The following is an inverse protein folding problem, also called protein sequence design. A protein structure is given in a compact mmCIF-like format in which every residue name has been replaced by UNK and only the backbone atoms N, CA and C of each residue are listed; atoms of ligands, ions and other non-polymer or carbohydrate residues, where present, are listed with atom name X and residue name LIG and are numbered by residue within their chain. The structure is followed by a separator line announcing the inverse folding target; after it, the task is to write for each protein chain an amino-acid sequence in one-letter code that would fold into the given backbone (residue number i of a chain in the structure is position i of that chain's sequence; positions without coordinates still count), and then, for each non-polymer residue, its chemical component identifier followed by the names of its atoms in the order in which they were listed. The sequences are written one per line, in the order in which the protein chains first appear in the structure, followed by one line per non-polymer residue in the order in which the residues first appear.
data_IF_283879535245
#
_entry.id   IF_283879535245
#
_cell.length_a   1.000
_cell.length_b   1.000
_cell.length_c   1.000
_cell.angle_alpha   90.00
_cell.angle_beta   90.00
_cell.angle_gamma   90.00
#
_symmetry.space_group_name_H-M   'P 1'
#
loop_
_entity.id
_entity.type
_entity.pdbx_description
1 polymer ?
#
# COMPACT_ATOMS: atom_id res chain seq x y z
N UNK A 1 -12.50 4.39 -14.85
CA UNK A 1 -12.27 4.78 -14.05
C UNK A 1 -11.30 4.53 -12.70
N UNK A 2 -11.62 5.01 -11.32
CA UNK A 2 -10.72 5.10 -10.58
C UNK A 2 -10.59 3.65 -9.74
N UNK A 3 -9.59 3.02 -9.10
CA UNK A 3 -9.83 1.54 -8.37
C UNK A 3 -10.67 1.55 -7.42
N UNK A 4 -11.14 3.19 -6.59
CA UNK A 4 -11.76 2.96 -5.74
C UNK A 4 -13.34 3.42 -5.51
N UNK A 5 -13.67 3.86 -7.41
CA UNK A 5 -14.47 3.48 -7.79
C UNK A 5 -15.12 2.24 -8.25
N UNK A 6 -14.30 1.73 -8.24
CA UNK A 6 -14.59 0.35 -8.75
C UNK A 6 -15.06 -0.25 -7.74
N UNK A 7 -14.68 -0.07 -6.47
CA UNK A 7 -14.65 -0.65 -5.41
C UNK A 7 -16.10 -0.29 -4.62
N UNK A 8 -16.38 0.94 -4.73
CA UNK A 8 -17.55 1.48 -4.53
C UNK A 8 -18.78 0.98 -5.22
N UNK A 9 -18.16 0.69 -6.38
CA UNK A 9 -19.38 0.01 -7.44
C UNK A 9 -19.98 -1.27 -7.26
N UNK A 10 -18.92 -2.35 -6.88
CA UNK A 10 -18.95 -3.55 -6.33
C UNK A 10 -19.48 -3.67 -5.30
N UNK A 11 -19.37 -2.72 -3.91
CA UNK A 11 -20.28 -2.68 -2.73
C UNK A 11 -21.40 -2.26 -2.90
N UNK A 12 -21.86 -1.34 -3.72
CA UNK A 12 -23.13 -0.93 -3.95
C UNK A 12 -23.94 -1.90 -4.68
N UNK A 13 -23.84 -2.83 -5.17
CA UNK A 13 -24.69 -3.96 -5.47
C UNK A 13 -25.13 -5.20 -4.64
N UNK A 14 -24.39 -4.76 -3.76
CA UNK A 14 -24.46 -5.93 -2.67
C UNK A 14 -25.75 -5.54 -1.31
N UNK A 15 -26.37 -5.98 -1.24
CA UNK A 15 -27.44 -6.31 -0.31
C UNK A 15 -27.40 -7.22 0.90
N UNK A 16 -27.40 -6.48 2.12
CA UNK A 16 -27.39 -7.64 3.26
C UNK A 16 -28.08 -8.73 3.16
N UNK A 17 -28.78 -9.85 3.98
CA UNK A 17 -29.90 -10.30 3.55
C UNK A 17 -30.29 -10.20 4.81
N UNK A 18 -29.95 -10.21 5.68
CA UNK A 18 -29.92 -9.80 6.79
C UNK A 18 -30.63 -8.60 7.43
N UNK A 19 -31.91 -7.84 8.33
CA UNK A 19 -32.37 -6.83 8.18
C UNK A 19 -31.15 -5.96 8.86
N UNK A 20 -31.06 -6.20 9.74
CA UNK A 20 -29.73 -5.60 10.89
C UNK A 20 -28.98 -5.23 10.51
N UNK A 21 -28.11 -5.53 9.72
CA UNK A 21 -27.06 -5.51 8.88
C UNK A 21 -27.12 -4.62 7.66
N UNK A 22 -28.55 -4.97 7.28
CA UNK A 22 -29.16 -3.15 6.32
C UNK A 22 -29.32 -1.61 7.46
N UNK A 23 -29.86 -2.23 8.48
CA UNK A 23 -29.76 -1.10 9.73
C UNK A 23 -28.56 -0.65 9.46
N UNK A 24 -27.26 -1.09 9.83
CA UNK A 24 -26.28 -0.84 10.33
C UNK A 24 -25.35 -0.23 8.76
N UNK A 25 -25.88 -0.53 7.87
CA UNK A 25 -25.28 -0.05 6.67
C UNK A 25 -26.04 1.56 6.18
N UNK A 26 -27.07 1.57 6.26
CA UNK A 26 -28.10 2.84 6.84
C UNK A 26 -27.50 3.89 7.60
N UNK A 27 -27.46 3.19 8.74
CA UNK A 27 -26.90 4.18 9.91
C UNK A 27 -25.51 5.08 9.42
N UNK A 28 -25.00 3.87 8.70
CA UNK A 28 -23.28 4.38 8.72
C UNK A 28 -23.26 5.40 7.44
N UNK A 29 -24.40 5.47 6.48
CA UNK A 29 -24.63 6.28 5.22
C UNK A 29 -24.81 7.92 5.97
N UNK A 30 -26.20 7.61 6.40
CA UNK A 30 -26.70 9.04 7.13
C UNK A 30 -25.64 9.57 7.74
N UNK A 31 -25.07 8.83 9.41
CA UNK A 31 -23.53 9.27 10.12
C UNK A 31 -22.87 10.05 9.21
N UNK A 32 -22.40 9.65 8.09
CA UNK A 32 -21.13 10.01 7.46
C UNK A 32 -21.66 11.23 6.42
N UNK A 33 -22.32 11.26 5.56
CA UNK A 33 -22.87 12.07 4.59
C UNK A 33 -24.43 12.46 4.50
N UNK A 34 -25.04 12.16 5.90
CA UNK A 34 -26.49 12.47 6.04
C UNK A 34 -26.42 14.02 6.76
N UNK A 35 -28.00 14.22 6.57
CA UNK A 35 -28.37 15.37 7.96
C UNK A 35 -30.13 14.97 8.00
N UNK A 36 -30.01 14.88 9.38
CA UNK A 36 -31.84 14.86 9.58
C UNK A 36 -32.23 16.43 10.15
N UNK A 37 -33.46 15.89 10.52
CA UNK A 37 -34.27 16.78 11.08
C UNK A 37 -35.41 15.83 11.22
N UNK A 38 -35.89 16.19 13.29
CA UNK A 38 -36.75 15.75 13.67
C UNK A 38 -37.20 16.58 14.42
N UNK A 39 -39.05 16.89 14.17
CA UNK A 39 -39.34 17.97 14.58
C UNK A 39 -41.48 17.94 14.81
N UNK A 40 -41.81 18.25 15.82
CA UNK A 40 -43.42 18.19 15.59
C UNK A 40 -43.90 19.05 13.99
N UNK A 41 -43.12 20.17 13.46
CA UNK A 41 -43.44 21.01 11.69
C UNK A 41 -43.34 20.38 11.03
N UNK A 42 -42.17 19.17 10.66
CA UNK A 42 -41.85 18.40 9.81
C UNK A 42 -40.47 17.79 10.05
N UNK A 43 -40.44 16.70 9.54
CA UNK A 43 -39.01 15.37 9.63
C UNK A 43 -38.55 15.21 8.31
N UNK A 44 -37.52 15.10 7.98
CA UNK A 44 -36.57 14.85 7.51
C UNK A 44 -35.14 13.91 7.43
N UNK A 45 -34.96 13.09 6.58
CA UNK A 45 -33.63 12.75 6.35
C UNK A 45 -32.89 12.71 5.02
N UNK A 46 -31.53 13.20 5.22
CA UNK A 46 -31.42 13.83 3.93
C UNK A 46 -30.05 13.53 3.31
N UNK A 47 -29.35 12.91 2.19
CA UNK A 47 -28.36 12.38 2.45
C UNK A 47 -28.07 12.96 0.66
N UNK A 48 -26.65 13.93 0.81
CA UNK A 48 -26.03 14.57 -0.09
C UNK A 48 -24.68 13.60 -0.74
N UNK A 49 -24.93 13.78 -1.89
CA UNK A 49 -23.71 12.77 -2.24
C UNK A 49 -23.21 13.31 -3.84
N UNK A 50 -22.36 13.68 -5.01
CA UNK A 50 -21.65 13.76 -5.71
C UNK A 50 -22.06 12.09 -6.68
N UNK A 51 -21.82 11.36 -6.22
CA UNK A 51 -22.02 9.82 -6.78
C UNK A 51 -23.07 9.07 -6.66
N UNK A 52 -23.50 9.00 -7.98
CA UNK A 52 -25.18 8.59 -8.48
C UNK A 52 -25.18 6.82 -7.80
N UNK A 53 -23.67 6.03 -7.54
CA UNK A 53 -23.41 4.37 -6.91
C UNK A 53 -24.13 4.48 -5.77
N UNK A 54 -23.58 5.78 -4.60
CA UNK A 54 -24.13 6.03 -3.37
C UNK A 54 -25.34 6.28 -3.43
N UNK A 55 -25.86 7.52 -3.99
CA UNK A 55 -27.18 7.43 -4.08
C UNK A 55 -28.55 6.36 -3.93
N UNK A 56 -27.86 5.65 -5.02
CA UNK A 56 -28.60 4.91 -5.75
C UNK A 56 -28.93 3.49 -4.49
N UNK A 57 -27.36 3.09 -4.09
CA UNK A 57 -27.26 1.98 -2.89
C UNK A 57 -27.96 2.82 -1.88
N UNK A 58 -28.01 4.00 -1.12
CA UNK A 58 -28.48 4.39 -0.01
C UNK A 58 -30.43 4.50 -0.36
N UNK A 59 -30.76 4.80 -1.69
CA UNK A 59 -32.48 4.65 -1.99
C UNK A 59 -32.53 3.02 -1.76
N UNK A 60 -32.16 1.80 -2.30
CA UNK A 60 -31.98 0.69 -2.09
C UNK A 60 -31.96 0.18 -1.05
N UNK A 61 -31.23 0.46 0.13
CA UNK A 61 -31.26 0.21 1.33
C UNK A 61 -32.59 0.77 1.88
N UNK A 62 -33.02 1.91 1.65
CA UNK A 62 -33.93 2.57 2.54
C UNK A 62 -35.24 1.90 2.02
N UNK A 63 -35.79 1.46 0.80
CA UNK A 63 -36.95 0.91 -0.01
C UNK A 63 -36.89 -0.39 0.68
N UNK A 64 -35.65 -1.24 0.71
CA UNK A 64 -35.62 -2.71 0.82
C UNK A 64 -35.83 -3.06 2.63
N UNK A 65 -35.44 -1.94 3.27
CA UNK A 65 -35.08 -2.52 4.52
C UNK A 65 -36.32 -2.04 5.21
N UNK A 66 -36.88 -0.72 5.24
CA UNK A 66 -38.24 0.27 5.72
C UNK A 66 -39.42 0.36 4.51
N UNK A 67 -39.43 -0.06 3.82
CA UNK A 67 -40.79 -0.14 2.62
C UNK A 67 -41.09 1.27 2.28
N UNK A 68 -40.03 2.13 2.67
CA UNK A 68 -40.35 3.81 2.37
C UNK A 68 -39.67 3.92 1.06
N UNK A 69 -40.45 4.45 0.26
CA UNK A 69 -39.70 5.23 -1.04
C UNK A 69 -38.85 6.44 -0.91
N UNK A 70 -37.96 6.72 -0.81
CA UNK A 70 -37.64 7.91 -0.71
C UNK A 70 -37.41 9.25 -2.11
N UNK A 71 -37.45 10.47 -2.14
CA UNK A 71 -37.81 10.85 -3.11
C UNK A 71 -36.38 11.26 -3.52
N UNK A 72 -35.44 11.53 -4.73
CA UNK A 72 -34.64 11.85 -5.76
C UNK A 72 -34.70 13.09 -5.99
N UNK A 73 -34.13 14.40 -5.82
CA UNK A 73 -33.16 15.19 -6.25
C UNK A 73 -32.13 15.47 -7.11
N UNK A 74 -31.69 16.00 -8.70
CA UNK A 74 -30.42 15.88 -8.93
C UNK A 74 -30.35 17.14 -8.95
N UNK A 75 -29.41 17.88 -8.50
CA UNK A 75 -28.97 19.79 -8.74
C UNK A 75 -27.41 19.54 -9.55
N UNK A 76 -27.28 20.38 -10.60
CA UNK A 76 -25.55 20.41 -11.29
C UNK A 76 -25.37 22.00 -10.81
N UNK A 77 -24.30 22.08 -10.17
CA UNK A 77 -24.11 23.15 -9.44
C UNK A 77 -22.24 23.46 -10.02
N UNK A 78 -22.30 24.04 -11.03
CA UNK A 78 -20.70 24.72 -11.17
C UNK A 78 -20.19 23.21 -12.10
N UNK A 79 -21.08 22.66 -13.04
CA UNK A 79 -20.39 21.70 -13.65
C UNK A 79 -20.59 19.51 -13.16
N UNK A 80 -21.18 20.25 -11.22
CA UNK A 80 -20.94 18.95 -10.60
C UNK A 80 -22.03 18.68 -10.36
N UNK A 81 -22.77 17.23 -10.56
CA UNK A 81 -23.90 16.72 -10.57
C UNK A 81 -24.45 16.36 -8.87
N UNK A 82 -25.02 17.11 -8.02
CA UNK A 82 -25.18 16.35 -6.65
C UNK A 82 -26.80 15.89 -6.77
N UNK A 83 -26.31 14.53 -5.94
CA UNK A 83 -27.49 13.64 -5.77
C UNK A 83 -28.44 14.00 -4.24
N UNK A 84 -29.54 14.18 -3.98
CA UNK A 84 -30.34 14.01 -3.06
C UNK A 84 -31.18 13.02 -2.58
N UNK A 85 -31.00 11.99 -2.13
CA UNK A 85 -32.04 10.99 -1.39
C UNK A 85 -32.49 11.57 0.01
N UNK A 86 -33.90 11.91 -0.30
CA UNK A 86 -34.51 12.41 0.94
C UNK A 86 -35.57 11.53 0.84
N UNK A 87 -35.86 11.05 2.53
CA UNK A 87 -37.06 10.74 3.63
C UNK A 87 -37.97 12.01 4.12
N UNK A 88 -38.60 12.25 3.90
CA UNK A 88 -39.95 12.74 4.35
C UNK A 88 -41.31 12.38 5.09
N UNK A 89 -41.55 13.03 6.56
CA UNK A 89 -42.80 12.61 7.35
C UNK A 89 -42.26 12.15 8.43
N UNK A 90 -42.97 12.35 9.76
CA UNK A 90 -42.48 12.21 10.58
C UNK A 90 -42.46 10.72 10.88
N UNK A 91 -43.37 9.88 10.60
CA UNK A 91 -43.18 8.74 11.03
C UNK A 91 -42.16 7.39 10.48
N UNK A 92 -42.12 7.47 9.27
CA UNK A 92 -40.45 7.42 8.07
C UNK A 92 -39.47 7.76 9.04
N UNK A 93 -39.56 8.89 8.93
CA UNK A 93 -37.95 9.50 9.58
C UNK A 93 -38.30 8.85 11.19
N UNK A 94 -39.54 8.59 11.94
CA UNK A 94 -39.09 7.89 13.51
C UNK A 94 -38.35 6.81 13.00
N UNK A 95 -39.18 6.03 12.30
CA UNK A 95 -38.86 4.54 12.24
C UNK A 95 -37.40 4.16 11.79
N UNK A 96 -37.12 5.10 10.77
CA UNK A 96 -35.41 5.32 10.51
C UNK A 96 -34.74 5.17 11.97
N UNK A 97 -34.40 6.50 12.45
CA UNK A 97 -34.29 7.21 13.26
C UNK A 97 -34.05 6.47 14.74
N UNK A 98 -35.32 5.32 14.65
CA UNK A 98 -35.22 4.36 16.08
C UNK A 98 -34.49 3.02 15.58
N UNK A 99 -34.75 2.92 14.44
CA UNK A 99 -33.92 1.62 14.26
C UNK A 99 -32.38 2.01 14.13
N UNK A 100 -31.86 2.98 13.81
CA UNK A 100 -30.51 3.24 13.81
C UNK A 100 -30.07 3.73 15.22
N UNK A 101 -30.76 3.67 16.39
CA UNK A 101 -30.60 4.05 17.54
C UNK A 101 -30.23 5.70 17.41
N UNK A 102 -30.75 6.55 17.23
CA UNK A 102 -30.47 7.79 17.32
C UNK A 102 -31.69 8.32 18.34
N UNK A 103 -33.18 8.00 17.92
CA UNK A 103 -34.26 8.06 19.17
C UNK A 103 -34.69 6.68 19.72
N UNK A 104 -34.97 7.04 20.93
CA UNK A 104 -35.76 5.94 21.97
C UNK A 104 -37.01 5.56 21.17
N UNK A 105 -37.69 4.86 22.26
CA UNK A 105 -39.17 4.30 21.92
C UNK A 105 -39.99 5.31 22.11
N UNK A 106 -40.24 5.75 22.73
CA UNK A 106 -40.85 7.53 23.06
C UNK A 106 -40.78 8.72 22.28
N UNK A 107 -38.99 8.48 21.38
CA UNK A 107 -39.04 9.37 19.96
C UNK A 107 -38.58 10.36 20.66
N UNK A 108 -37.47 10.53 21.64
CA UNK A 108 -36.49 11.03 22.11
C UNK A 108 -35.27 11.40 21.54
N UNK A 109 -34.68 12.18 21.37
CA UNK A 109 -33.28 11.96 20.73
C UNK A 109 -32.08 12.03 22.20
N UNK A 110 -31.40 10.14 21.48
CA UNK A 110 -30.61 9.56 22.96
C UNK A 110 -29.63 10.14 22.96
N UNK A 111 -28.75 10.88 22.06
CA UNK A 111 -27.95 12.18 21.77
C UNK A 111 -27.64 13.14 20.94
N UNK A 112 -27.70 14.37 21.79
CA UNK A 112 -27.72 15.56 21.06
C UNK A 112 -26.75 15.83 20.07
N UNK A 113 -25.93 15.35 20.23
CA UNK A 113 -24.64 15.19 19.04
C UNK A 113 -24.80 14.09 18.09
N UNK A 114 -25.71 13.89 17.77
CA UNK A 114 -26.16 12.67 16.42
C UNK A 114 -25.53 11.53 16.66
N UNK A 115 -24.65 11.35 17.27
CA UNK A 115 -24.14 9.74 17.75
C UNK A 115 -24.33 8.72 17.50
N UNK A 116 -24.21 7.83 16.70
CA UNK A 116 -24.92 6.33 16.46
C UNK A 116 -24.37 5.35 18.09
N UNK A 117 -25.87 5.07 18.49
CA UNK A 117 -25.45 4.02 19.50
C UNK A 117 -24.38 2.82 18.90
N UNK A 118 -23.45 2.26 19.57
CA UNK A 118 -22.52 0.82 19.51
C UNK A 118 -23.59 -0.33 19.23
N UNK A 119 -25.15 -0.03 19.95
CA UNK A 119 -25.45 -1.24 19.53
C UNK A 119 -26.15 -1.62 18.38
N UNK A 120 -26.14 -0.27 17.23
CA UNK A 120 -25.95 -0.83 15.97
C UNK A 120 -24.67 -1.82 15.28
N UNK A 121 -23.45 -1.79 15.87
CA UNK A 121 -22.52 -2.32 15.41
C UNK A 121 -22.18 -3.66 16.38
N UNK A 122 -22.94 -4.14 17.17
CA UNK A 122 -23.08 -4.79 18.39
C UNK A 122 -22.16 -6.58 17.79
N UNK A 123 -22.57 -6.72 16.44
CA UNK A 123 -22.33 -7.79 15.82
C UNK A 123 -21.33 -7.88 15.00
N UNK A 124 -20.45 -8.86 14.74
CA UNK A 124 -19.08 -8.39 13.73
C UNK A 124 -19.62 -8.25 11.82
N UNK A 125 -20.77 -9.05 11.58
CA UNK A 125 -21.64 -8.80 10.47
C UNK A 125 -22.28 -7.47 10.73
N UNK A 126 -22.67 -6.63 11.37
CA UNK A 126 -23.26 -5.22 11.69
C UNK A 126 -22.16 -4.60 11.58
N UNK A 127 -21.07 -4.52 12.14
CA UNK A 127 -19.59 -4.15 11.90
C UNK A 127 -19.20 -3.94 10.24
N UNK A 128 -19.33 -5.09 9.53
CA UNK A 128 -18.78 -5.28 8.24
C UNK A 128 -19.55 -4.38 7.43
N UNK A 129 -20.91 -4.82 7.81
CA UNK A 129 -22.09 -3.61 6.66
C UNK A 129 -21.87 -2.19 7.19
N UNK A 130 -21.35 -1.45 8.59
CA UNK A 130 -21.29 -0.38 9.07
C UNK A 130 -20.36 0.21 8.30
N UNK A 131 -19.07 -0.39 8.31
CA UNK A 131 -17.66 0.04 7.11
C UNK A 131 -17.64 -0.33 5.66
N UNK A 132 -18.76 -0.99 5.45
CA UNK A 132 -19.08 -0.85 3.74
C UNK A 132 -20.07 0.71 3.34
N UNK A 133 -20.98 0.56 4.75
CA UNK A 133 -21.58 1.99 4.48
C UNK A 133 -20.68 3.21 4.50
N UNK A 134 -19.47 3.43 5.66
CA UNK A 134 -18.73 4.28 5.89
C UNK A 134 -18.13 4.47 4.61
N UNK A 135 -17.22 3.68 4.11
CA UNK A 135 -16.39 3.30 2.85
C UNK A 135 -17.05 4.05 1.65
N UNK A 136 -18.37 3.67 1.53
CA UNK A 136 -19.18 4.11 0.50
C UNK A 136 -19.43 5.50 0.18
N UNK A 137 -19.81 6.19 1.88
CA UNK A 137 -20.13 7.37 1.66
C UNK A 137 -18.75 8.31 1.69
N UNK A 138 -17.88 8.22 2.92
CA UNK A 138 -16.81 8.87 2.60
C UNK A 138 -15.21 8.43 2.36
N UNK A 139 -15.23 6.99 1.75
CA UNK A 139 -13.74 6.57 2.00
C UNK A 139 -12.91 6.57 0.58
N UNK A 140 -12.16 6.41 0.36
CA UNK A 140 -10.86 6.18 -0.64
C UNK A 140 -10.23 4.95 -0.89
N UNK A 141 -9.52 4.43 -1.69
CA UNK A 141 -8.55 3.89 -1.67
C UNK A 141 -7.85 4.11 -2.91
N UNK A 142 -6.19 3.62 -2.93
CA UNK A 142 -5.83 4.09 -4.03
C UNK A 142 -5.45 3.23 -5.00
N UNK A 143 -5.30 3.23 -6.01
CA UNK A 143 -5.11 2.29 -7.13
C UNK A 143 -3.31 1.58 -6.74
N UNK A 144 -3.65 0.02 -6.94
CA UNK A 144 -2.72 -0.79 -6.42
C UNK A 144 -1.41 -1.12 -6.72
N UNK A 145 -1.58 -0.40 -7.98
CA UNK A 145 -0.67 -0.20 -8.64
C UNK A 145 0.59 0.80 -8.15
N UNK A 146 -0.11 2.08 -8.10
CA UNK A 146 0.36 3.22 -7.90
C UNK A 146 0.77 3.53 -6.25
N UNK A 147 0.25 2.40 -5.11
CA UNK A 147 0.76 2.70 -3.86
C UNK A 147 -0.47 1.92 -2.69
N UNK A 148 -0.26 1.72 -1.71
CA UNK A 148 -1.47 1.49 -0.78
C UNK A 148 -1.56 2.43 0.33
N UNK A 149 -2.79 2.81 0.23
CA UNK A 149 -3.46 3.84 1.35
C UNK A 149 -5.32 3.47 0.96
N UNK A 150 -5.69 2.91 1.82
CA UNK A 150 -7.12 3.33 2.34
C UNK A 150 -7.70 4.44 3.21
N UNK A 151 -8.30 5.08 3.35
CA UNK A 151 -9.17 5.91 3.75
C UNK A 151 -10.51 6.31 3.95
N UNK A 152 -11.26 6.48 4.91
CA UNK A 152 -12.18 7.38 5.47
C UNK A 152 -12.37 8.57 5.90
N UNK A 153 -12.63 9.21 5.48
CA UNK A 153 -12.73 10.87 6.46
C UNK A 153 -14.30 10.25 7.20
N UNK A 154 -13.87 10.34 8.70
CA UNK A 154 -14.43 10.89 9.81
C UNK A 154 -15.02 12.18 9.76
N UNK A 155 -14.28 13.22 10.05
CA UNK A 155 -14.50 14.54 10.13
C UNK A 155 -14.15 14.79 11.64
N UNK A 156 -15.01 13.93 12.40
CA UNK A 156 -14.78 14.35 13.89
C UNK A 156 -14.43 13.05 14.65
N UNK A 157 -13.99 13.28 15.96
CA UNK A 157 -13.21 12.14 17.09
C UNK A 157 -14.45 11.22 16.87
N UNK A 158 -15.83 11.42 17.40
CA UNK A 158 -16.53 10.77 17.83
C UNK A 158 -16.48 9.04 16.55
N UNK A 159 -16.86 9.66 15.49
CA UNK A 159 -16.96 8.87 13.88
C UNK A 159 -15.57 8.05 13.55
N UNK A 160 -14.31 8.89 14.13
CA UNK A 160 -13.08 8.05 13.90
C UNK A 160 -12.82 7.04 15.09
N UNK A 161 -13.30 7.09 16.38
CA UNK A 161 -13.07 6.44 17.40
C UNK A 161 -14.02 4.88 16.75
N UNK A 162 -15.24 5.14 16.55
CA UNK A 162 -16.13 3.89 15.98
C UNK A 162 -15.08 3.07 15.16
N UNK A 163 -14.69 3.91 13.79
CA UNK A 163 -13.87 3.31 13.00
C UNK A 163 -12.98 2.26 13.49
N UNK A 164 -12.26 3.11 13.95
CA UNK A 164 -11.06 2.79 15.09
C UNK A 164 -11.44 1.13 16.15
N UNK A 165 -12.50 1.39 16.57
CA UNK A 165 -13.20 0.43 17.34
C UNK A 165 -13.36 -1.07 16.14
N UNK A 166 -13.72 -0.70 15.21
CA UNK A 166 -14.13 -1.89 13.99
C UNK A 166 -13.01 -2.12 13.45
N UNK A 167 -12.15 -1.49 13.09
CA UNK A 167 -10.84 -1.97 12.73
C UNK A 167 -10.33 -2.57 13.51
N UNK A 168 -10.09 -2.55 14.46
CA UNK A 168 -9.07 -3.43 16.00
C UNK A 168 -10.08 -4.44 16.27
N UNK A 169 -11.61 -4.57 15.77
CA UNK A 169 -11.92 -6.06 15.81
C UNK A 169 -12.00 -6.65 15.16
N UNK A 170 -11.43 -6.44 13.86
CA UNK A 170 -10.91 -7.54 12.60
C UNK A 170 -9.18 -7.26 13.04
N UNK A 171 -8.29 -6.80 13.64
CA UNK A 171 -7.40 -7.09 13.39
C UNK A 171 -6.37 -6.63 13.08
N UNK A 172 -6.66 -5.14 12.61
CA UNK A 172 -6.68 -3.82 11.58
C UNK A 172 -5.56 -3.10 12.62
N UNK A 173 -4.91 -2.57 12.70
CA UNK A 173 -4.78 -1.25 13.07
C UNK A 173 -4.42 -0.02 11.79
N UNK A 174 -5.31 0.75 12.51
CA UNK A 174 -5.63 2.18 11.62
C UNK A 174 -4.48 3.22 12.68
N UNK A 175 -4.55 3.99 11.34
CA UNK A 175 -4.16 5.44 12.06
C UNK A 175 -4.88 6.24 11.33
N UNK A 176 -4.98 7.60 12.10
CA UNK A 176 -5.69 9.01 11.82
C UNK A 176 -4.45 9.97 11.90
N UNK A 177 -5.30 11.21 11.21
CA UNK A 177 -4.66 12.13 11.15
C UNK A 177 -5.40 13.20 10.69
N UNK A 178 -5.23 14.26 10.76
CA UNK A 178 -6.24 15.59 10.60
C UNK A 178 -5.79 16.55 9.71
N UNK A 179 -6.57 16.66 8.61
CA UNK A 179 -6.65 17.38 7.19
C UNK A 179 -7.56 18.23 7.06
N UNK A 180 -7.31 19.65 7.25
CA UNK A 180 -8.58 20.45 6.92
C UNK A 180 -9.65 20.96 7.66
N UNK A 181 -9.33 20.04 9.04
CA UNK A 181 -9.77 20.40 10.01
C UNK A 181 -11.18 19.12 9.93
N UNK A 182 -10.74 18.13 9.30
CA UNK A 182 -11.41 16.81 9.30
C UNK A 182 -10.43 15.70 9.72
N UNK A 183 -11.08 14.72 10.92
CA UNK A 183 -10.09 13.37 11.20
C UNK A 183 -10.44 12.57 10.06
N UNK A 184 -9.46 12.50 9.53
CA UNK A 184 -9.48 10.95 8.51
C UNK A 184 -8.62 9.49 9.38
N UNK A 185 -9.25 8.98 9.15
CA UNK A 185 -8.50 7.04 9.91
C UNK A 185 -7.90 6.84 7.67
N UNK A 186 -6.49 5.86 8.53
CA UNK A 186 -6.49 5.66 7.30
C UNK A 186 -5.63 4.48 7.48
N UNK A 187 -5.66 3.54 6.46
CA UNK A 187 -4.25 2.60 6.59
C UNK A 187 -3.41 2.15 5.39
N UNK A 188 -2.44 2.40 5.58
CA UNK A 188 -1.33 1.85 4.20
C UNK A 188 -0.46 0.85 3.96
N UNK A 189 -0.52 -0.10 4.51
CA UNK A 189 -0.41 -1.68 4.65
C UNK A 189 -0.65 -2.23 3.40
N UNK A 190 -0.67 -3.12 2.83
CA UNK A 190 -1.30 -3.49 1.36
C UNK A 190 -2.17 -4.82 2.08
N UNK A 191 -1.52 -5.40 2.92
CA UNK A 191 -2.03 -6.90 3.37
C UNK A 191 -3.40 -6.56 4.48
N UNK A 192 -3.38 -5.84 5.53
CA UNK A 192 -4.32 -5.03 5.75
C UNK A 192 -5.57 -4.14 4.93
N UNK A 193 -4.96 -3.55 3.85
CA UNK A 193 -5.79 -2.94 2.91
C UNK A 193 -6.43 -4.06 2.39
N UNK A 194 -6.08 -5.46 2.07
CA UNK A 194 -6.79 -6.84 1.57
C UNK A 194 -7.66 -6.73 2.60
N UNK A 195 -7.26 -7.17 3.77
CA UNK A 195 -8.28 -7.56 5.08
C UNK A 195 -9.50 -6.55 4.91
N UNK A 196 -9.19 -5.51 5.00
CA UNK A 196 -10.39 -4.47 5.15
C UNK A 196 -11.56 -4.77 3.75
N UNK A 197 -10.53 -5.06 2.89
CA UNK A 197 -11.69 -5.09 1.40
C UNK A 197 -12.43 -6.80 1.49
N UNK A 198 -11.68 -7.31 2.09
CA UNK A 198 -12.62 -8.68 2.94
C UNK A 198 -12.99 -8.20 3.85
N UNK A 199 -13.24 -8.15 4.68
CA UNK A 199 -14.46 -7.73 5.63
C UNK A 199 -15.53 -6.26 5.01
N UNK A 200 -15.47 -6.32 4.19
CA UNK A 200 -16.55 -5.36 3.64
C UNK A 200 -17.11 -5.83 2.28
N UNK A 201 -16.22 -7.33 2.30
CA UNK A 201 -17.02 -8.17 1.07
C UNK A 201 -16.72 -7.52 -0.25
N UNK A 202 -15.83 -7.00 -0.52
CA UNK A 202 -15.27 -6.12 -1.63
C UNK A 202 -14.31 -7.37 -2.79
N UNK A 203 -14.82 -8.57 -2.91
CA UNK A 203 -14.00 -9.87 -3.34
C UNK A 203 -13.13 -9.28 -4.30
N UNK A 204 -13.95 -8.91 -5.49
CA UNK A 204 -13.10 -8.44 -6.60
C UNK A 204 -11.68 -7.43 -6.86
N UNK A 205 -12.49 -6.62 -5.51
CA UNK A 205 -11.57 -5.82 -5.93
C UNK A 205 -10.04 -6.30 -4.77
N UNK A 206 -10.39 -7.01 -3.82
CA UNK A 206 -9.60 -7.36 -3.04
C UNK A 206 -8.78 -8.49 -3.96
N UNK A 207 -9.06 -9.32 -4.88
CA UNK A 207 -8.20 -10.10 -5.91
C UNK A 207 -7.19 -9.40 -6.76
N UNK A 208 -8.10 -7.83 -7.33
CA UNK A 208 -6.83 -7.23 -7.81
C UNK A 208 -6.33 -6.48 -7.29
N UNK A 209 -6.34 -6.49 -5.47
CA UNK A 209 -5.28 -5.80 -4.82
C UNK A 209 -3.60 -6.95 -4.61
N UNK A 210 -4.35 -8.00 -4.45
CA UNK A 210 -3.59 -9.26 -4.07
C UNK A 210 -3.14 -9.65 -5.43
N UNK A 211 -3.35 -9.57 -6.61
CA UNK A 211 -2.48 -9.83 -7.75
C UNK A 211 -1.39 -8.25 -8.09
N UNK A 212 -1.59 -7.62 -7.77
CA UNK A 212 -1.22 -6.07 -8.25
C UNK A 212 0.37 -6.50 -7.18
N UNK A 213 0.07 -6.90 -5.80
CA UNK A 213 0.88 -7.18 -4.72
C UNK A 213 2.05 -8.27 -5.08
N UNK A 214 1.53 -9.36 -5.43
CA UNK A 214 2.25 -10.55 -6.02
C UNK A 214 3.33 -10.01 -7.43
N UNK A 215 2.73 -9.15 -8.47
CA UNK A 215 3.35 -8.98 -9.56
C UNK A 215 4.25 -7.74 -9.15
N UNK A 216 4.18 -7.09 -7.63
CA UNK A 216 5.19 -6.20 -7.72
C UNK A 216 6.38 -6.73 -6.54
N UNK A 217 6.11 -7.97 -5.93
CA UNK A 217 7.55 -8.86 -5.35
C UNK A 217 8.20 -9.81 -5.83
N UNK A 218 7.37 -9.96 -7.28
CA UNK A 218 8.01 -10.58 -8.25
C UNK A 218 8.96 -9.51 -9.06
N UNK A 219 8.52 -8.45 -9.08
CA UNK A 219 9.32 -7.24 -9.57
C UNK A 219 10.68 -6.91 -9.37
N UNK A 220 10.39 -6.71 -7.33
CA UNK A 220 11.50 -6.44 -7.21
C UNK A 220 12.21 -7.24 -6.71
N UNK A 221 11.84 -9.11 -7.01
CA UNK A 221 13.20 -9.36 -6.56
C UNK A 221 13.82 -9.90 -7.73
N UNK A 222 13.02 -9.81 -8.94
CA UNK A 222 14.09 -9.65 -10.40
C UNK A 222 15.02 -8.52 -10.06
N UNK A 223 14.62 -7.22 -10.04
CA UNK A 223 15.54 -6.46 -9.98
C UNK A 223 16.42 -6.53 -8.98
N UNK A 224 16.61 -7.01 -7.25
CA UNK A 224 17.51 -7.10 -6.51
C UNK A 224 18.57 -7.99 -7.42
N UNK A 225 18.02 -9.15 -8.14
CA UNK A 225 18.62 -10.19 -8.40
C UNK A 225 19.82 -9.51 -9.85
N UNK A 226 19.32 -8.60 -10.59
CA UNK A 226 19.77 -8.17 -11.39
C UNK A 226 21.05 -7.18 -11.17
N UNK A 227 20.46 -6.31 -10.01
CA UNK A 227 21.48 -5.52 -9.45
C UNK A 227 22.43 -6.25 -8.57
N UNK A 228 22.70 -7.13 -8.20
CA UNK A 228 23.23 -8.19 -7.68
C UNK A 228 24.21 -8.61 -8.66
N UNK A 229 23.41 -9.28 -9.47
CA UNK A 229 24.55 -9.49 -10.96
C UNK A 229 25.39 -8.81 -11.27
N UNK A 230 24.93 -7.58 -11.53
CA UNK A 230 25.64 -6.21 -11.81
C UNK A 230 26.70 -5.87 -11.48
N UNK A 231 26.07 -5.74 -9.73
CA UNK A 231 27.58 -5.22 -9.15
C UNK A 231 28.14 -6.36 -8.74
N UNK A 232 28.12 -7.85 -8.88
CA UNK A 232 29.36 -8.78 -9.01
C UNK A 232 30.29 -8.78 -10.08
N UNK A 233 30.01 -8.90 -11.29
CA UNK A 233 30.27 -8.25 -12.21
C UNK A 233 30.99 -6.81 -12.96
N UNK A 234 30.72 -5.70 -12.32
CA UNK A 234 31.53 -4.69 -12.17
C UNK A 234 33.05 -4.98 -11.08
N UNK A 235 32.45 -5.38 -9.94
CA UNK A 235 33.66 -5.31 -8.56
C UNK A 235 34.80 -6.52 -9.65
N UNK A 236 33.82 -7.80 -10.59
CA UNK A 236 34.80 -8.59 -11.32
C UNK A 236 35.76 -7.58 -12.28
N UNK A 237 35.02 -6.91 -12.44
CA UNK A 237 36.34 -6.08 -13.72
C UNK A 237 37.08 -5.00 -13.28
N UNK A 238 36.61 -4.35 -12.39
CA UNK A 238 37.25 -3.25 -11.59
C UNK A 238 38.46 -3.82 -10.82
N UNK A 239 38.56 -5.16 -10.33
CA UNK A 239 39.33 -5.96 -10.26
C UNK A 239 40.73 -6.58 -10.84
N UNK A 240 40.20 -7.21 -11.62
CA UNK A 240 40.89 -8.00 -12.92
C UNK A 240 41.70 -6.12 -13.79
N UNK A 241 40.88 -4.69 -13.82
CA UNK A 241 41.34 -3.72 -14.43
C UNK A 241 42.79 -3.56 -13.05
N UNK A 242 42.48 -3.29 -12.02
CA UNK A 242 43.48 -3.20 -10.78
C UNK A 242 44.65 -4.32 -11.45
N UNK A 243 44.14 -5.31 -10.92
CA UNK A 243 45.25 -6.53 -11.14
C UNK A 243 46.23 -5.96 -12.58
N UNK A 244 45.91 -5.52 -13.43
CA UNK A 244 46.47 -5.62 -14.61
C UNK A 244 47.60 -4.30 -15.02
N UNK A 245 46.73 -3.17 -13.77
CA UNK A 245 47.49 -2.33 -13.85
C UNK A 245 48.94 -2.28 -12.52
N UNK A 246 48.56 -3.12 -11.49
CA UNK A 246 49.34 -3.44 -10.98
C UNK A 246 50.66 -4.02 -11.54
N UNK A 247 50.16 -5.10 -12.13
CA UNK A 247 51.22 -6.02 -13.44
C UNK A 247 51.94 -5.32 -14.27
N UNK A 248 51.12 -4.32 -14.99
CA UNK A 248 52.62 -3.40 -16.09
C UNK A 248 52.72 -2.09 -15.40
N UNK A 249 52.73 -2.11 -13.98
CA UNK A 249 53.94 -1.31 -13.21
C UNK A 249 54.77 -1.61 -12.71
N UNK A 250 54.57 -3.52 -12.32
CA UNK A 250 56.16 -4.03 -11.62
C UNK A 250 56.45 -4.31 -12.96
N UNK A 251 55.84 -4.33 -14.34
CA UNK A 251 57.05 -4.82 -15.53
C UNK A 251 57.49 -3.54 -15.91
N UNK A 252 57.28 -2.18 -15.86
CA UNK A 252 57.91 -1.22 -16.17
C UNK A 252 58.57 -0.84 -15.13
N UNK A 253 58.52 -0.75 -13.65
CA UNK A 253 59.63 -0.71 -12.79
C UNK A 253 60.74 -1.59 -12.20
N UNK A 254 60.43 -3.11 -12.66
CA UNK A 254 61.56 -3.83 -11.65
C UNK A 254 62.04 -5.50 -12.90
N UNK A 255 60.71 -5.31 -13.63
CA UNK A 255 60.93 -6.00 -14.90
C UNK A 255 59.88 -7.03 -14.15
N UNK A 256 59.19 -7.93 -15.25
CA UNK A 256 58.53 -9.59 -14.57
C UNK A 256 59.40 -10.89 -14.53
N UNK A 257 60.76 -10.34 -14.64
CA UNK A 257 62.10 -11.68 -15.04
C UNK A 257 62.82 -11.58 -13.50
N UNK A 258 62.42 -10.32 -12.55
CA UNK A 258 62.79 -10.65 -11.15
C UNK A 258 61.46 -11.41 -10.39
N UNK A 259 60.43 -11.94 -11.20
CA UNK A 259 59.47 -12.14 -10.29
C UNK A 259 59.61 -13.85 -9.94
N UNK A 260 59.44 -14.66 -9.08
CA UNK A 260 59.42 -16.07 -9.03
C UNK A 260 58.42 -17.00 -10.52
N UNK A 261 58.58 -18.08 -11.06
CA UNK A 261 58.02 -18.27 -12.09
C UNK A 261 56.36 -18.18 -11.91
N UNK A 262 55.96 -18.99 -10.69
CA UNK A 262 54.61 -19.14 -10.44
C UNK A 262 53.88 -17.63 -10.25
N UNK A 263 54.54 -16.66 -9.76
CA UNK A 263 54.25 -15.17 -9.95
C UNK A 263 54.65 -14.32 -11.44
N UNK A 264 55.83 -14.74 -12.33
CA UNK A 264 55.65 -14.29 -13.46
C UNK A 264 54.70 -14.82 -14.62
N UNK A 265 53.98 -16.11 -14.80
CA UNK A 265 53.28 -16.84 -15.48
C UNK A 265 51.89 -16.37 -15.17
N UNK A 266 51.43 -16.05 -13.92
CA UNK A 266 50.26 -15.53 -13.23
C UNK A 266 50.27 -14.48 -13.95
N UNK A 267 50.84 -13.49 -14.16
CA UNK A 267 50.70 -12.09 -14.69
C UNK A 267 50.98 -11.89 -15.71
N UNK A 268 51.68 -13.06 -16.89
CA UNK A 268 51.35 -13.03 -18.22
C UNK A 268 49.76 -13.37 -18.38
N UNK A 269 49.83 -14.23 -17.78
CA UNK A 269 47.99 -14.88 -18.27
C UNK A 269 46.84 -13.95 -17.89
N UNK A 270 47.40 -12.99 -16.91
CA UNK A 270 46.42 -11.72 -16.64
C UNK A 270 46.56 -10.73 -17.42
N UNK A 271 47.30 -10.29 -18.27
CA UNK A 271 48.04 -9.25 -19.65
C UNK A 271 46.95 -10.19 -20.60
N UNK A 272 47.50 -11.10 -20.42
CA UNK A 272 47.07 -11.79 -22.43
C UNK A 272 45.58 -11.50 -22.15
N UNK A 273 44.51 -11.65 -20.78
CA UNK A 273 43.46 -12.11 -20.68
C UNK A 273 42.79 -11.42 -19.81
N UNK A 274 42.65 -10.16 -19.86
CA UNK A 274 42.49 -9.48 -19.07
C UNK A 274 40.50 -9.40 -18.59
N UNK A 275 39.72 -10.23 -19.18
CA UNK A 275 38.54 -10.34 -19.27
C UNK A 275 38.16 -12.04 -18.48
N UNK A 276 39.08 -12.30 -18.49
CA UNK A 276 39.10 -13.78 -17.82
C UNK A 276 38.92 -14.53 -16.59
N UNK A 277 38.21 -15.00 -15.62
CA UNK A 277 37.72 -15.24 -14.68
C UNK A 277 38.80 -15.54 -13.75
N UNK A 278 39.14 -15.84 -12.79
CA UNK A 278 40.09 -15.98 -11.40
C UNK A 278 39.74 -17.89 -11.75
N UNK A 279 39.11 -18.56 -12.38
CA UNK A 279 39.10 -19.75 -12.57
C UNK A 279 39.41 -19.86 -13.99
N UNK A 280 39.26 -19.42 -15.07
CA UNK A 280 39.81 -19.93 -16.13
C UNK A 280 41.23 -19.66 -16.16
N UNK A 281 42.09 -18.56 -15.85
CA UNK A 281 43.28 -18.19 -15.41
C UNK A 281 43.60 -19.56 -14.74
N UNK A 282 43.21 -19.88 -13.72
CA UNK A 282 43.47 -21.29 -13.18
C UNK A 282 43.36 -22.47 -13.41
N UNK A 283 43.20 -22.60 -14.71
CA UNK A 283 43.11 -23.42 -15.42
C UNK A 283 43.88 -23.36 -17.15
N UNK A 284 44.28 -22.39 -17.43
CA UNK A 284 45.45 -22.06 -18.18
C UNK A 284 46.85 -22.18 -17.35
N UNK A 285 47.18 -22.20 -15.99
CA UNK A 285 48.33 -22.64 -15.34
C UNK A 285 49.18 -23.84 -15.38
N UNK A 286 49.95 -23.83 -15.83
CA UNK A 286 50.69 -25.55 -15.68
C UNK A 286 51.75 -25.56 -14.22
N UNK A 287 50.91 -26.81 -13.28
CA UNK A 287 50.24 -27.25 -12.78
C UNK A 287 49.06 -26.35 -12.45
N UNK A 288 47.64 -26.08 -13.11
CA UNK A 288 46.42 -26.27 -12.83
C UNK A 288 46.06 -25.55 -11.43
N UNK A 289 45.55 -24.37 -10.77
CA UNK A 289 45.63 -23.92 -9.57
C UNK A 289 44.21 -23.78 -9.96
N UNK A 290 43.54 -23.64 -8.39
CA UNK A 290 42.24 -23.06 -7.59
C UNK A 290 42.13 -21.64 -7.96
N UNK A 291 41.04 -21.65 -8.14
CA UNK A 291 40.69 -19.94 -7.81
C UNK A 291 41.05 -19.70 -6.70
N UNK A 292 41.12 -19.93 -5.17
CA UNK A 292 42.46 -19.60 -3.98
C UNK A 292 43.68 -19.34 -4.33
N UNK A 293 44.14 -20.19 -5.24
CA UNK A 293 45.18 -19.82 -5.31
C UNK A 293 45.52 -19.00 -6.27
N UNK A 294 44.92 -18.51 -7.25
CA UNK A 294 45.16 -17.44 -8.50
C UNK A 294 45.24 -16.42 -7.42
N UNK A 295 43.83 -16.40 -6.75
CA UNK A 295 43.93 -14.86 -6.13
C UNK A 295 44.79 -14.59 -4.82
N UNK A 296 45.57 -15.84 -4.08
CA UNK A 296 46.65 -15.40 -3.79
C UNK A 296 47.83 -14.95 -4.17
N UNK A 297 48.34 -15.39 -5.51
CA UNK A 297 49.30 -15.20 -6.10
C UNK A 297 48.93 -13.64 -6.81
N UNK A 298 47.85 -13.38 -7.63
CA UNK A 298 47.45 -12.04 -8.11
C UNK A 298 47.53 -10.74 -7.13
N UNK A 299 47.23 -11.40 -5.81
CA UNK A 299 47.64 -10.05 -4.33
C UNK A 299 48.71 -9.83 -4.18
N UNK A 300 49.33 -11.41 -3.96
CA UNK A 300 51.15 -10.81 -4.02
C UNK A 300 51.39 -10.03 -4.60
N UNK A 301 51.03 -10.16 -6.24
CA UNK A 301 51.81 -8.73 -7.41
C UNK A 301 51.12 -7.73 -6.78
N UNK A 302 49.84 -7.62 -6.04
CA UNK A 302 49.24 -6.16 -6.17
C UNK A 302 50.38 -5.82 -4.98
N UNK A 303 50.19 -6.49 -4.20
CA UNK A 303 51.72 -6.29 -2.49
C UNK A 303 52.94 -5.38 -2.93
N UNK A 304 53.28 -6.08 -4.18
CA UNK A 304 54.93 -6.03 -5.18
C UNK A 304 54.86 -4.42 -5.26
N UNK A 305 53.93 -3.92 -6.34
CA UNK A 305 53.30 -3.07 -6.96
C UNK A 305 53.43 -2.17 -5.88
N UNK A 306 52.56 -2.17 -4.50
CA UNK A 306 52.46 -1.16 -3.93
C UNK A 306 53.26 -1.23 -2.71
N UNK A 307 54.58 -1.85 -2.64
CA UNK A 307 56.11 -1.82 -2.39
C UNK A 307 56.84 -0.82 -2.97
N UNK A 308 57.02 -1.18 -4.42
CA UNK A 308 57.94 -0.65 -5.27
C UNK A 308 57.09 0.97 -5.74
N UNK A 309 56.00 1.58 -5.71
CA UNK A 309 55.04 2.73 -5.25
C UNK A 309 55.88 3.56 -4.26
N UNK A 310 55.80 2.82 -2.61
CA UNK A 310 56.03 3.75 -1.48
C UNK A 310 57.59 4.10 -1.86
N UNK A 311 58.51 2.74 -2.34
CA UNK A 311 59.77 3.04 -2.57
C UNK A 311 60.33 4.48 -3.54
N UNK A 312 59.70 4.34 -4.58
CA UNK A 312 59.61 5.53 -5.21
C UNK A 312 58.78 6.67 -4.87
N UNK A 313 58.01 7.07 -4.03
CA UNK A 313 57.78 8.26 -3.13
C UNK A 313 58.87 8.45 -2.27
N UNK A 314 59.61 7.78 -1.42
CA UNK A 314 60.66 7.64 -0.49
C UNK A 314 61.83 8.21 -1.54
N UNK A 315 62.14 7.80 -2.34
CA UNK A 315 63.32 8.27 -3.00
C UNK A 315 62.89 10.09 -3.63
N UNK A 316 62.00 10.05 -4.33
CA UNK A 316 61.61 11.50 -4.76
C UNK A 316 61.15 12.35 -3.57
N UNK A 317 61.35 12.25 -1.97
CA UNK A 317 61.27 13.13 -1.12
C UNK A 317 62.37 13.60 -0.32
N UNK A 318 63.66 13.19 -0.76
CA UNK A 318 64.94 13.17 -0.54
C UNK A 318 65.71 13.61 -2.01
#
# INVERSE_FOLDING_TARGET
MSYSMDVKEELAKQLAPARHCRIAEVAAIIYFCGRFSYSNTGSYIKVQTESLTVAYKYFMLVEKTFRIRPEVQVKNSHGTMYYYVIVLGNDNVADILKSIKVLDDSGNIIHESGRISRRVIQNSCCMRAFLRGAFIASGSVTDPYKGYHFEIVAGNEDKASILEDIFHAFNIEPKHTIRKNSIIVYVKEGAQISDILGVMEAHVAMMKLENARIYKEMRNSINRQVNCEAANISKIASTAMRQRHDIIYIRDNMGLGNLSDGLKEIALLRIENPDASLKELGEMLHPPLGKSGVNHRLRRLSEIADDLRRQKEEKNDN
#
